data_IF_665579210504
#
_entry.id   IF_665579210504
#
_cell.length_a   1.000
_cell.length_b   1.000
_cell.length_c   1.000
_cell.angle_alpha   90.00
_cell.angle_beta   90.00
_cell.angle_gamma   90.00
#
_symmetry.space_group_name_H-M   'P 1'
#
loop_
_entity.id
_entity.type
_entity.pdbx_description
1 polymer ?
#
# COMPACT_ATOMS: atom_id res chain seq x y z
N UNK A 1 -16.25 -22.69 -5.14
CA UNK A 1 -14.83 -22.45 -5.85
C UNK A 1 -14.07 -22.33 -4.08
N UNK A 2 -13.16 -22.89 -3.73
CA UNK A 2 -12.16 -22.62 -3.12
C UNK A 2 -10.75 -21.43 -3.59
N UNK A 3 -10.65 -20.98 -2.61
CA UNK A 3 -9.78 -19.74 -2.50
C UNK A 3 -7.92 -20.68 -2.99
N UNK A 4 -7.59 -19.99 -3.85
CA UNK A 4 -6.02 -21.02 -3.99
C UNK A 4 -5.08 -20.54 -2.40
N UNK A 5 -4.75 -22.10 -2.49
CA UNK A 5 -3.56 -22.15 -0.86
C UNK A 5 -2.12 -21.18 -1.49
N UNK A 6 -1.71 -19.98 -1.56
CA UNK A 6 -0.37 -19.33 -1.67
C UNK A 6 0.16 -19.80 -0.60
N UNK A 7 0.07 -19.14 0.39
CA UNK A 7 0.55 -19.23 1.95
C UNK A 7 -0.34 -19.73 3.10
N UNK A 8 0.55 -19.80 4.11
CA UNK A 8 -0.31 -20.91 5.44
C UNK A 8 -1.03 -19.35 6.24
N UNK A 9 -2.61 -19.60 6.13
CA UNK A 9 -2.84 -18.60 7.15
C UNK A 9 -2.83 -18.95 8.49
N UNK A 10 -3.50 -17.71 9.99
CA UNK A 10 -3.96 -18.29 10.83
C UNK A 10 -5.05 -18.94 10.93
N UNK A 11 -5.35 -19.28 11.32
CA UNK A 11 -6.86 -20.12 11.40
C UNK A 11 -7.72 -19.26 12.55
N UNK A 12 -7.99 -18.26 12.45
CA UNK A 12 -8.32 -16.95 13.42
C UNK A 12 -9.12 -16.05 12.25
N UNK A 13 -10.63 -15.52 12.47
CA UNK A 13 -11.71 -15.10 11.70
C UNK A 13 -11.51 -13.99 12.26
N UNK A 14 -10.63 -12.87 11.66
CA UNK A 14 -11.01 -11.27 12.33
C UNK A 14 -12.00 -10.46 11.57
N UNK A 15 -13.31 -10.48 12.35
CA UNK A 15 -14.58 -9.66 11.92
C UNK A 15 -14.58 -8.17 11.84
N UNK A 16 -13.88 -7.22 12.92
CA UNK A 16 -14.45 -5.97 13.10
C UNK A 16 -12.56 -5.74 13.96
N UNK A 17 -12.57 -4.26 13.71
CA UNK A 17 -11.55 -3.76 15.04
C UNK A 17 -11.87 -2.18 15.37
N UNK A 18 -10.82 -1.85 16.10
CA UNK A 18 -10.83 -0.48 16.95
C UNK A 18 -9.82 0.10 17.32
N UNK A 19 -9.11 1.20 16.62
CA UNK A 19 -7.94 1.23 17.15
C UNK A 19 -7.19 0.33 16.83
N UNK A 20 -6.18 0.30 18.61
CA UNK A 20 -5.33 -1.15 18.24
C UNK A 20 -5.68 -2.82 18.64
N UNK A 21 -6.82 -2.73 18.45
CA UNK A 21 -7.81 -3.71 18.97
C UNK A 21 -8.40 -4.32 17.63
N UNK A 22 -8.52 -5.54 17.67
CA UNK A 22 -9.27 -6.60 16.70
C UNK A 22 -10.18 -7.39 17.11
N UNK A 23 -11.02 -7.99 16.51
CA UNK A 23 -12.03 -9.18 17.40
C UNK A 23 -12.26 -10.69 16.40
N UNK A 24 -11.97 -11.56 16.84
CA UNK A 24 -12.80 -12.47 16.01
C UNK A 24 -14.18 -12.87 16.17
N UNK A 25 -15.01 -13.89 15.44
CA UNK A 25 -16.08 -14.14 15.03
C UNK A 25 -16.74 -14.64 16.51
N UNK A 26 -15.61 -15.07 17.36
CA UNK A 26 -16.26 -14.92 18.93
C UNK A 26 -15.98 -14.31 19.63
N UNK A 27 -15.88 -13.16 19.35
CA UNK A 27 -15.84 -11.66 20.43
C UNK A 27 -14.34 -12.00 20.80
N UNK A 28 -13.57 -12.92 20.71
CA UNK A 28 -12.37 -12.57 21.35
C UNK A 28 -11.60 -11.47 20.62
N UNK A 29 -10.91 -10.76 21.92
CA UNK A 29 -10.07 -9.43 21.37
C UNK A 29 -8.55 -9.69 21.19
N UNK A 30 -7.98 -9.25 20.13
CA UNK A 30 -6.53 -9.37 20.31
C UNK A 30 -6.05 -7.81 19.88
N UNK A 31 -5.11 -7.61 20.80
CA UNK A 31 -4.00 -6.20 20.38
C UNK A 31 -3.29 -6.92 19.25
N UNK A 32 -3.34 -6.14 18.12
CA UNK A 32 -3.00 -5.81 17.07
C UNK A 32 -1.84 -5.09 16.53
N UNK A 33 -0.56 -5.75 16.80
CA UNK A 33 0.54 -5.32 16.12
C UNK A 33 1.00 -5.22 15.28
N UNK A 34 0.40 -5.84 14.62
CA UNK A 34 0.76 -5.78 12.91
C UNK A 34 0.36 -5.18 11.81
N UNK A 35 -1.09 -4.71 11.92
CA UNK A 35 -1.66 -3.88 11.30
C UNK A 35 -2.21 -4.15 10.13
N UNK A 36 -2.03 -5.29 9.74
CA UNK A 36 -2.30 -5.66 8.35
C UNK A 36 -1.25 -5.33 7.28
N UNK A 37 0.04 -5.80 7.52
CA UNK A 37 1.44 -5.32 6.82
C UNK A 37 1.78 -3.72 7.38
N UNK A 38 1.13 -2.97 8.26
CA UNK A 38 1.55 -1.60 8.44
C UNK A 38 0.25 -1.03 7.59
N UNK A 39 -0.54 -1.55 7.07
CA UNK A 39 -1.57 -0.76 6.16
C UNK A 39 -2.43 0.29 7.28
N UNK A 40 -2.61 0.23 8.42
CA UNK A 40 -3.84 0.71 9.08
C UNK A 40 -3.20 1.24 10.26
N UNK A 41 -2.60 2.52 9.62
CA UNK A 41 -1.52 3.70 10.57
C UNK A 41 -2.16 4.79 11.52
N UNK A 42 -3.51 4.33 11.07
CA UNK A 42 -4.42 5.52 12.40
C UNK A 42 -4.90 4.88 12.66
N UNK A 43 -5.51 3.52 13.32
CA UNK A 43 -5.91 2.09 13.70
C UNK A 43 -7.28 1.71 12.72
N UNK A 44 -7.89 1.02 13.35
CA UNK A 44 -8.99 0.44 13.02
C UNK A 44 -10.17 1.09 13.23
N UNK A 45 -10.91 1.21 12.26
CA UNK A 45 -12.30 2.13 12.10
C UNK A 45 -11.86 2.92 12.53
N UNK A 46 -11.30 4.03 12.28
CA UNK A 46 -10.88 5.77 12.95
C UNK A 46 -12.16 5.93 12.39
N UNK A 47 -13.00 7.25 13.50
CA UNK A 47 -14.20 7.70 13.05
C UNK A 47 -13.97 8.95 11.71
N UNK A 48 -12.71 9.70 12.10
CA UNK A 48 -12.82 10.80 10.75
C UNK A 48 -12.07 10.00 9.62
N UNK A 49 -11.73 9.10 9.15
CA UNK A 49 -10.78 8.53 8.29
C UNK A 49 -12.58 7.76 7.97
N UNK A 50 -13.42 6.95 8.33
CA UNK A 50 -14.97 6.52 8.02
C UNK A 50 -15.58 7.37 7.04
N UNK A 51 -15.46 8.65 7.95
CA UNK A 51 -16.59 9.87 8.09
C UNK A 51 -15.49 10.17 6.12
N UNK A 52 -14.68 10.07 5.87
CA UNK A 52 -14.13 10.91 5.06
C UNK A 52 -14.61 10.01 4.00
N UNK A 53 -13.78 8.91 3.78
CA UNK A 53 -14.77 7.76 3.09
C UNK A 53 -15.56 7.53 2.50
N UNK A 54 -16.23 8.05 3.49
CA UNK A 54 -18.17 7.49 3.33
C UNK A 54 -18.66 8.41 2.41
N UNK A 55 -18.61 9.48 2.58
CA UNK A 55 -18.59 11.26 2.41
C UNK A 55 -17.60 10.98 0.77
N UNK A 56 -16.68 10.67 0.96
CA UNK A 56 -16.49 10.39 -1.01
C UNK A 56 -16.80 9.54 -1.67
N UNK A 57 -16.95 8.37 -0.80
CA UNK A 57 -17.85 7.13 -1.77
C UNK A 57 -19.23 7.74 -2.36
N UNK A 58 -19.93 8.44 -1.33
CA UNK A 58 -21.58 8.92 -2.16
C UNK A 58 -21.43 9.91 -3.21
N UNK A 59 -20.46 10.82 -3.55
CA UNK A 59 -19.92 11.32 -4.19
C UNK A 59 -19.32 10.83 -5.65
N UNK A 60 -18.34 10.12 -5.31
CA UNK A 60 -17.48 9.65 -6.77
C UNK A 60 -16.43 8.15 -6.58
N UNK A 61 -17.03 7.22 -5.89
CA UNK A 61 -16.03 5.92 -5.98
C UNK A 61 -14.66 5.97 -6.74
N UNK A 62 -14.91 6.29 -7.65
CA UNK A 62 -13.84 6.28 -9.01
C UNK A 62 -13.71 6.41 -10.25
N UNK A 63 -13.19 6.99 -10.80
CA UNK A 63 -12.86 7.46 -12.02
C UNK A 63 -11.60 7.30 -13.05
N UNK A 64 -11.71 7.28 -14.14
CA UNK A 64 -10.23 7.31 -14.58
C UNK A 64 -9.29 8.36 -14.61
N UNK A 65 -8.27 8.19 -14.92
CA UNK A 65 -6.60 9.07 -14.53
C UNK A 65 -6.59 9.64 -15.87
N UNK A 66 -7.63 9.35 -16.89
CA UNK A 66 -7.58 9.93 -17.87
C UNK A 66 -8.58 11.29 -18.02
N UNK A 67 -9.04 12.03 -16.76
CA UNK A 67 -9.30 13.28 -16.37
C UNK A 67 -8.33 13.64 -15.08
N UNK A 68 -8.47 15.26 -14.72
CA UNK A 68 -7.71 15.79 -13.71
C UNK A 68 -8.28 15.33 -12.47
N UNK A 69 -7.87 14.78 -11.32
CA UNK A 69 -8.32 14.36 -9.99
C UNK A 69 -7.70 15.33 -8.99
N UNK A 70 -8.46 16.15 -8.73
CA UNK A 70 -7.62 17.59 -7.75
C UNK A 70 -7.70 16.98 -6.27
N UNK A 71 -7.91 15.30 -5.86
CA UNK A 71 -7.75 15.05 -4.67
C UNK A 71 -6.25 14.35 -4.70
N UNK A 72 -6.05 14.07 -5.47
CA UNK A 72 -4.65 13.73 -6.02
C UNK A 72 -3.70 14.21 -6.07
N UNK A 73 -3.70 15.41 -6.90
CA UNK A 73 -2.92 16.65 -6.88
C UNK A 73 -2.65 17.47 -5.83
N UNK A 74 -3.64 17.60 -4.59
CA UNK A 74 -4.04 17.92 -3.50
C UNK A 74 -3.11 16.77 -2.46
N UNK A 75 -3.20 15.75 -2.27
CA UNK A 75 -2.75 14.45 -2.22
C UNK A 75 -0.86 15.00 -2.41
N UNK A 76 -0.79 15.00 -3.37
CA UNK A 76 0.72 15.41 -3.87
C UNK A 76 1.73 16.36 -3.45
N UNK A 77 0.66 17.53 -3.34
CA UNK A 77 0.88 18.87 -3.00
C UNK A 77 1.56 18.90 -1.26
N UNK A 78 0.65 18.37 -0.45
CA UNK A 78 0.73 17.87 0.95
C UNK A 78 2.15 17.16 1.42
N UNK A 79 2.10 15.61 0.58
CA UNK A 79 3.35 14.71 0.52
C UNK A 79 4.51 15.66 0.08
N UNK A 80 4.76 16.57 -0.55
CA UNK A 80 5.87 17.53 -0.90
C UNK A 80 6.24 18.21 -0.36
N UNK A 81 5.22 19.11 0.48
CA UNK A 81 5.23 19.74 1.87
C UNK A 81 5.89 19.03 2.77
N UNK A 82 5.41 17.93 3.58
CA UNK A 82 5.25 17.37 4.73
C UNK A 82 6.83 16.82 4.84
N UNK A 83 6.96 15.99 3.44
CA UNK A 83 8.58 15.50 2.96
C UNK A 83 10.06 16.44 2.86
N UNK A 84 9.55 17.67 2.92
CA UNK A 84 10.61 18.53 2.65
C UNK A 84 10.59 18.41 1.16
N UNK A 85 10.27 18.06 0.26
CA UNK A 85 10.52 18.11 -0.90
C UNK A 85 9.26 18.50 -2.05
N UNK A 86 8.92 19.68 -2.04
CA UNK A 86 8.01 20.12 -2.85
C UNK A 86 8.37 19.91 -4.20
N UNK A 87 9.34 20.11 -4.72
CA UNK A 87 9.57 20.19 -6.15
C UNK A 87 9.28 18.83 -6.81
N UNK A 88 9.71 17.61 -5.99
CA UNK A 88 9.37 16.49 -6.49
C UNK A 88 8.23 15.76 -7.15
N UNK A 89 7.65 14.86 -7.98
CA UNK A 89 7.21 14.33 -8.61
C UNK A 89 6.30 13.24 -7.83
N UNK A 90 4.82 13.08 -7.36
CA UNK A 90 4.64 11.69 -6.90
C UNK A 90 3.72 11.10 -8.14
N UNK A 91 4.20 9.70 -8.03
CA UNK A 91 3.64 8.93 -9.17
C UNK A 91 2.45 7.79 -8.07
N UNK A 92 1.34 8.00 -8.02
CA UNK A 92 0.30 6.85 -7.00
C UNK A 92 0.20 5.05 -8.13
N UNK A 93 0.47 4.75 -7.19
CA UNK A 93 -0.14 2.80 -7.40
C UNK A 93 -0.66 2.27 -6.58
N UNK A 94 -0.81 1.17 -6.76
CA UNK A 94 -1.78 0.63 -5.58
C UNK A 94 -1.00 -0.53 -5.18
N UNK A 95 0.07 -0.59 -5.12
CA UNK A 95 0.94 -1.53 -4.14
C UNK A 95 2.53 -1.33 -4.09
N UNK A 96 3.54 -1.64 -2.94
CA UNK A 96 4.77 -1.95 -2.76
C UNK A 96 5.63 -2.30 -4.13
N UNK A 97 5.27 -3.36 -5.03
CA UNK A 97 5.51 -4.13 -5.58
C UNK A 97 5.46 -2.96 -7.13
N UNK A 98 4.26 -2.09 -6.95
CA UNK A 98 4.11 -1.35 -8.68
C UNK A 98 5.07 0.01 -8.32
N UNK A 99 5.19 0.75 -6.93
CA UNK A 99 6.04 1.52 -6.79
C UNK A 99 7.31 1.44 -6.65
N UNK A 100 8.16 -0.10 -6.65
CA UNK A 100 9.41 -0.59 -6.62
C UNK A 100 9.64 -0.92 -8.08
N UNK A 101 8.99 -1.71 -9.18
CA UNK A 101 9.14 -1.38 -10.48
C UNK A 101 9.50 -0.71 -11.02
N UNK A 102 8.07 0.62 -10.59
CA UNK A 102 8.35 1.80 -11.53
C UNK A 102 9.31 2.57 -11.28
N UNK A 103 10.08 2.53 -9.87
CA UNK A 103 11.28 2.97 -9.83
C UNK A 103 12.22 2.34 -10.38
N UNK A 104 12.11 1.07 -10.70
CA UNK A 104 13.52 0.02 -10.91
C UNK A 104 13.42 1.00 -12.75
N UNK A 105 12.06 0.77 -13.26
CA UNK A 105 12.33 1.40 -14.21
C UNK A 105 12.77 2.61 -14.65
N UNK A 106 12.17 3.46 -14.01
CA UNK A 106 12.79 4.45 -14.13
C UNK A 106 14.40 5.02 -13.83
N UNK A 107 14.44 4.59 -13.19
CA UNK A 107 16.21 4.21 -12.97
C UNK A 107 16.80 4.15 -13.88
N UNK A 108 16.47 3.06 -14.51
CA UNK A 108 17.23 2.27 -15.70
C UNK A 108 16.88 3.21 -17.08
N UNK A 109 15.59 4.08 -17.36
CA UNK A 109 15.44 4.76 -18.67
C UNK A 109 16.52 5.93 -18.42
N UNK A 110 16.27 6.80 -17.04
CA UNK A 110 17.26 7.77 -16.80
C UNK A 110 19.45 7.60 -16.81
N UNK A 111 19.19 6.37 -16.36
CA UNK A 111 20.48 6.15 -16.79
C UNK A 111 21.33 4.92 -17.18
N UNK A 112 20.31 4.66 -18.12
CA UNK A 112 20.48 3.26 -18.95
C UNK A 112 21.45 2.07 -18.50
N UNK A 113 21.49 2.08 -17.62
CA UNK A 113 22.09 0.95 -16.85
C UNK A 113 21.06 0.09 -16.41
N UNK A 114 21.16 -1.36 -16.38
CA UNK A 114 20.17 -2.45 -16.64
C UNK A 114 20.46 -3.46 -15.22
N UNK A 115 21.84 -3.31 -14.26
CA UNK A 115 21.61 -4.26 -13.41
C UNK A 115 20.97 -3.80 -12.49
N UNK A 116 20.72 -4.00 -11.13
CA UNK A 116 19.93 -3.56 -9.95
C UNK A 116 21.08 -4.96 -9.11
N UNK A 117 21.13 -4.25 -8.15
CA UNK A 117 22.36 -4.63 -6.91
C UNK A 117 21.14 -4.95 -5.67
N UNK A 118 21.27 -6.33 -5.25
CA UNK A 118 20.07 -6.40 -4.23
C UNK A 118 20.98 -7.43 -2.86
N UNK A 119 20.31 -7.73 -1.67
CA UNK A 119 20.67 -8.30 -0.92
C UNK A 119 19.81 -9.84 -0.92
N UNK A 120 20.96 -10.68 -0.96
CA UNK A 120 20.65 -12.18 -0.87
C UNK A 120 19.65 -12.48 0.50
N UNK A 121 18.57 -13.16 -0.13
CA UNK A 121 17.62 -13.33 0.71
C UNK A 121 16.77 -12.24 1.60
N UNK A 122 16.39 -11.13 0.47
CA UNK A 122 15.87 -9.70 0.95
C UNK A 122 14.48 -9.45 -0.01
N UNK A 123 13.52 -9.36 1.12
CA UNK A 123 12.26 -8.82 0.42
C UNK A 123 12.40 -7.51 0.06
N UNK A 124 12.17 -7.94 -1.43
CA UNK A 124 11.98 -6.62 -2.16
C UNK A 124 10.45 -5.83 -3.06
N UNK A 125 9.44 -6.96 -2.76
CA UNK A 125 7.81 -6.05 -2.94
C UNK A 125 8.22 -6.44 -4.82
N UNK A 126 8.87 -6.83 -4.90
CA UNK A 126 8.89 -7.20 -6.49
C UNK A 126 7.89 -8.40 -6.70
N UNK A 127 7.47 -8.04 -8.30
CA UNK A 127 6.63 -9.26 -8.75
C UNK A 127 7.03 -10.33 -9.02
N UNK A 128 8.70 -10.29 -9.60
CA UNK A 128 9.74 -11.61 -9.72
C UNK A 128 10.45 -11.61 -8.46
N UNK A 129 11.09 -12.76 -7.99
CA UNK A 129 11.50 -13.05 -6.83
C UNK A 129 13.23 -12.47 -7.43
N UNK A 130 13.90 -12.60 -6.19
CA UNK A 130 15.35 -12.01 -6.55
C UNK A 130 16.43 -12.95 -7.51
N UNK A 131 15.89 -13.97 -7.73
CA UNK A 131 16.42 -15.20 -8.44
C UNK A 131 17.11 -14.32 -10.26
N UNK A 132 16.27 -13.86 -10.24
CA UNK A 132 16.47 -12.80 -11.85
C UNK A 132 17.75 -12.00 -11.54
N UNK A 133 18.64 -11.73 -10.67
CA UNK A 133 19.64 -10.47 -10.54
C UNK A 133 20.83 -11.81 -10.19
N UNK A 134 20.76 -12.64 -10.43
CA UNK A 134 21.89 -14.10 -10.42
C UNK A 134 22.54 -14.30 -11.41
N UNK A 135 21.89 -13.66 -12.34
CA UNK A 135 22.41 -14.14 -13.97
C UNK A 135 22.95 -12.39 -14.51
#
# INVERSE_FOLDING_TARGET
MELFDVYSVFPVNIVRGKGCEVYDEKGQAYLDLYGGHAVISVGHSHPYLVKCMSEQLQQLMFYSNSVVNKLQERLANELGELSGYPDYRAFFVNSGAEANENALKLASFHTGKKRVVAFRNSFHCLLYTSDAADE
#
